data_IF_557766365527
#
_entry.id   IF_557766365527
#
_cell.length_a   1.000
_cell.length_b   1.000
_cell.length_c   1.000
_cell.angle_alpha   90.00
_cell.angle_beta   90.00
_cell.angle_gamma   90.00
#
_symmetry.space_group_name_H-M   'P 1'
#
loop_
_entity.id
_entity.type
_entity.pdbx_description
1 polymer ?
#
# COMPACT_ATOMS: atom_id res chain seq x y z
N UNK A 1 41.96 6.14 -7.13
CA UNK A 1 41.26 6.05 -8.33
C UNK A 1 39.41 6.33 -8.68
N UNK A 2 39.31 7.72 -7.95
CA UNK A 2 37.68 8.24 -7.95
C UNK A 2 37.26 8.30 -9.30
N UNK A 3 36.40 7.22 -9.93
CA UNK A 3 35.65 7.08 -11.09
C UNK A 3 34.41 8.34 -11.13
N UNK A 4 35.10 9.53 -11.50
CA UNK A 4 34.26 10.81 -12.23
C UNK A 4 33.01 10.17 -13.48
N UNK A 5 32.00 10.02 -12.52
CA UNK A 5 30.63 9.60 -13.93
C UNK A 5 30.53 11.05 -14.46
N UNK A 6 30.51 11.23 -15.67
CA UNK A 6 29.99 12.69 -16.08
C UNK A 6 28.58 13.36 -15.55
N UNK A 7 28.51 14.24 -14.95
CA UNK A 7 27.37 15.34 -14.48
C UNK A 7 27.38 15.78 -15.92
N UNK A 8 26.24 15.15 -16.87
CA UNK A 8 25.62 15.80 -17.77
C UNK A 8 24.36 15.61 -17.54
N UNK A 9 23.83 16.48 -16.69
CA UNK A 9 22.25 17.05 -16.60
C UNK A 9 22.41 18.46 -16.47
N UNK A 10 21.83 19.70 -16.99
CA UNK A 10 21.80 21.36 -16.99
C UNK A 10 21.11 21.28 -15.55
N UNK A 11 21.70 22.07 -14.54
CA UNK A 11 20.89 22.67 -13.28
C UNK A 11 19.63 22.78 -13.22
N UNK A 12 19.39 23.23 -14.76
CA UNK A 12 17.68 23.65 -14.78
C UNK A 12 17.00 22.53 -14.92
N UNK A 13 16.95 21.78 -15.47
CA UNK A 13 16.43 20.42 -15.49
C UNK A 13 15.93 19.92 -14.65
N UNK A 14 17.11 19.58 -13.19
CA UNK A 14 16.56 19.46 -11.95
C UNK A 14 15.99 19.87 -11.24
N UNK A 15 15.57 21.49 -11.04
CA UNK A 15 14.81 22.23 -10.49
C UNK A 15 13.46 22.09 -11.14
N UNK A 16 12.85 21.17 -12.35
CA UNK A 16 11.78 21.31 -12.45
C UNK A 16 11.16 19.91 -12.71
N UNK A 17 11.89 19.16 -12.14
CA UNK A 17 11.35 17.75 -11.29
C UNK A 17 10.93 17.52 -10.05
N UNK A 18 9.19 17.52 -9.71
CA UNK A 18 8.87 17.20 -8.62
C UNK A 18 9.58 16.32 -7.88
N UNK A 19 9.58 16.91 -6.42
CA UNK A 19 10.76 16.20 -5.59
C UNK A 19 12.19 16.22 -6.03
N UNK A 20 12.57 17.20 -6.47
CA UNK A 20 13.91 17.16 -6.93
C UNK A 20 14.87 17.62 -5.75
N UNK A 21 14.24 18.21 -4.70
CA UNK A 21 14.50 18.40 -3.72
C UNK A 21 14.55 17.48 -2.33
N UNK A 22 14.12 16.46 -2.46
CA UNK A 22 14.46 15.24 -1.45
C UNK A 22 15.88 14.34 -1.44
N UNK A 23 16.33 14.80 -2.65
CA UNK A 23 17.17 14.16 -3.29
C UNK A 23 18.74 14.64 -1.95
N UNK A 24 19.66 13.77 -1.90
CA UNK A 24 20.97 14.59 -1.19
C UNK A 24 22.30 14.00 -2.34
N UNK A 25 23.65 13.93 -2.06
CA UNK A 25 24.63 14.12 -2.59
C UNK A 25 24.33 12.18 -2.30
N UNK A 26 24.28 11.86 -0.73
CA UNK A 26 24.67 10.90 -0.45
C UNK A 26 23.08 9.82 -1.16
N UNK A 27 22.45 10.46 -1.31
CA UNK A 27 20.99 9.60 -1.95
C UNK A 27 20.31 10.60 -3.25
N UNK A 28 20.97 10.45 -3.74
CA UNK A 28 20.51 10.96 -5.38
C UNK A 28 19.12 10.24 -6.13
N UNK A 29 18.62 11.40 -6.30
CA UNK A 29 17.35 10.98 -7.00
C UNK A 29 16.96 10.08 -7.74
N UNK A 30 17.65 9.42 -8.39
CA UNK A 30 17.80 7.92 -9.69
C UNK A 30 17.42 6.74 -8.36
N UNK A 31 18.24 6.78 -7.78
CA UNK A 31 18.10 6.16 -6.29
C UNK A 31 17.01 5.93 -5.55
N UNK A 32 16.86 6.73 -5.18
CA UNK A 32 15.33 7.13 -4.56
C UNK A 32 14.25 7.01 -5.22
N UNK A 33 14.06 7.33 -6.43
CA UNK A 33 12.95 6.82 -7.20
C UNK A 33 13.00 5.64 -7.50
N UNK A 34 14.23 4.69 -8.06
CA UNK A 34 14.44 3.25 -7.96
C UNK A 34 14.08 2.69 -6.50
N UNK A 35 14.05 3.01 -5.46
CA UNK A 35 13.62 2.58 -4.43
C UNK A 35 11.88 2.68 -4.29
N UNK A 36 11.36 3.90 -4.44
CA UNK A 36 10.28 4.02 -4.51
C UNK A 36 9.08 2.80 -5.41
N UNK A 37 9.90 2.22 -6.47
CA UNK A 37 9.46 1.41 -6.74
C UNK A 37 8.69 -0.23 -6.19
N UNK A 38 8.92 -0.07 -5.16
CA UNK A 38 8.45 -0.91 -4.03
C UNK A 38 6.85 -0.65 -3.65
N UNK A 39 6.71 1.18 -3.51
CA UNK A 39 5.46 1.71 -3.21
C UNK A 39 4.29 1.51 -4.71
N UNK A 40 4.93 1.13 -5.69
CA UNK A 40 4.18 0.97 -6.82
C UNK A 40 3.80 -0.55 -6.81
N UNK A 41 4.65 -1.26 -6.66
CA UNK A 41 4.03 -3.05 -5.97
C UNK A 41 2.95 -3.05 -5.45
N UNK A 42 3.15 -2.55 -4.07
CA UNK A 42 2.05 -2.09 -2.69
C UNK A 42 0.87 -1.48 -3.05
N UNK A 43 1.26 -0.55 -3.89
CA UNK A 43 -0.25 0.22 -4.16
C UNK A 43 -0.77 -0.50 -5.51
N UNK A 44 -0.78 -1.80 -6.19
CA UNK A 44 -0.82 -2.62 -7.38
C UNK A 44 -1.88 -3.85 -5.97
N UNK A 45 -1.32 -4.27 -5.27
CA UNK A 45 -0.88 -5.50 -4.37
C UNK A 45 -2.49 -4.95 -3.72
N UNK A 46 -2.38 -3.32 -3.44
CA UNK A 46 -3.94 -2.95 -2.88
C UNK A 46 -4.86 -3.02 -3.72
N UNK A 47 -4.49 -2.49 -4.52
CA UNK A 47 -5.79 -2.90 -5.67
C UNK A 47 -6.09 -4.05 -5.79
N UNK A 48 -5.85 -4.95 -6.19
CA UNK A 48 -5.86 -6.59 -6.54
C UNK A 48 -6.83 -6.85 -4.97
N UNK A 49 -6.31 -6.69 -3.87
CA UNK A 49 -6.75 -7.62 -2.46
C UNK A 49 -8.49 -6.43 -2.08
N UNK A 50 -8.09 -5.08 -1.94
CA UNK A 50 -8.95 -4.58 -1.54
C UNK A 50 -10.43 -4.00 -2.26
N UNK A 51 -10.04 -4.00 -3.67
CA UNK A 51 -10.78 -3.88 -4.75
C UNK A 51 -10.95 -4.78 -5.53
N UNK A 52 -10.33 -4.91 -6.25
CA UNK A 52 -11.05 -6.16 -7.63
C UNK A 52 -11.49 -7.50 -7.20
N UNK A 53 -10.60 -8.39 -6.48
CA UNK A 53 -10.49 -9.48 -5.75
C UNK A 53 -11.83 -9.46 -5.12
N UNK A 54 -11.50 -8.64 -4.04
CA UNK A 54 -13.21 -8.27 -3.07
C UNK A 54 -14.09 -8.36 -3.60
N UNK A 55 -14.14 -7.58 -5.07
CA UNK A 55 -15.49 -7.14 -5.68
C UNK A 55 -15.96 -8.62 -6.08
N UNK A 56 -15.15 -8.78 -6.88
CA UNK A 56 -15.45 -10.71 -8.02
C UNK A 56 -15.21 -11.51 -6.90
N UNK A 57 -15.02 -11.90 -5.82
CA UNK A 57 -15.35 -12.79 -4.67
C UNK A 57 -17.22 -12.41 -4.47
N UNK A 58 -17.58 -11.14 -4.09
CA UNK A 58 -18.81 -11.25 -3.71
C UNK A 58 -19.66 -10.86 -4.78
N UNK A 59 -19.63 -10.30 -6.06
CA UNK A 59 -20.52 -10.33 -7.06
C UNK A 59 -20.60 -11.20 -7.94
N UNK A 60 -19.21 -11.85 -8.52
CA UNK A 60 -19.12 -12.70 -9.70
C UNK A 60 -19.15 -13.69 -8.96
N UNK A 61 -18.02 -14.72 -7.71
CA UNK A 61 -18.71 -15.76 -7.37
C UNK A 61 -19.55 -15.76 -5.97
N UNK A 62 -20.62 -15.05 -5.98
CA UNK A 62 -21.08 -14.77 -5.47
C UNK A 62 -21.45 -15.55 -3.31
N UNK A 63 -19.83 -15.40 -3.07
CA UNK A 63 -19.14 -15.54 -1.76
C UNK A 63 -20.00 -14.49 -1.11
N UNK A 64 -20.28 -14.74 0.44
CA UNK A 64 -21.20 -14.07 1.21
C UNK A 64 -20.06 -12.95 1.44
N UNK A 65 -20.38 -11.70 1.61
CA UNK A 65 -19.80 -10.57 1.67
C UNK A 65 -19.15 -10.22 3.44
N UNK A 66 -19.84 -10.99 4.01
CA UNK A 66 -19.29 -11.39 5.65
C UNK A 66 -18.32 -12.06 5.43
N UNK A 67 -17.97 -12.88 5.11
CA UNK A 67 -16.81 -13.90 4.58
C UNK A 67 -15.44 -13.43 3.96
N UNK A 68 -16.05 -12.77 3.30
CA UNK A 68 -15.36 -11.65 2.23
C UNK A 68 -14.31 -10.76 2.72
N UNK A 69 -15.56 -9.75 3.59
CA UNK A 69 -15.11 -9.23 4.57
C UNK A 69 -13.94 -9.64 5.63
N UNK A 70 -14.40 -10.93 6.20
CA UNK A 70 -13.17 -11.60 7.10
C UNK A 70 -12.53 -11.20 6.67
N UNK A 71 -11.73 -12.36 5.31
CA UNK A 71 -10.85 -12.73 4.96
C UNK A 71 -9.75 -11.05 4.52
N UNK A 72 -10.63 -9.87 4.53
CA UNK A 72 -9.81 -8.71 4.09
C UNK A 72 -9.31 -7.82 5.50
N UNK A 73 -10.27 -8.33 6.16
CA UNK A 73 -9.88 -7.82 7.72
C UNK A 73 -8.83 -8.62 8.58
N UNK A 74 -8.42 -9.60 8.03
CA UNK A 74 -6.84 -10.48 8.84
C UNK A 74 -6.11 -9.77 8.04
N UNK A 75 -5.56 -9.32 7.15
CA UNK A 75 -4.27 -8.26 7.27
C UNK A 75 -3.78 -7.11 8.22
N UNK A 76 -5.68 -6.89 7.92
CA UNK A 76 -5.89 -5.32 9.08
C UNK A 76 -5.88 -6.00 10.15
N UNK A 77 -6.18 -6.86 11.23
CA UNK A 77 -5.78 -7.45 12.02
C UNK A 77 -4.02 -7.81 12.73
N UNK A 78 -3.64 -8.01 11.46
CA UNK A 78 -2.34 -8.08 11.67
C UNK A 78 -1.32 -7.24 11.63
N UNK A 79 -1.81 -5.99 10.82
CA UNK A 79 -1.35 -4.36 10.96
C UNK A 79 -0.60 -3.68 11.81
N UNK A 80 -0.96 -4.01 13.42
CA UNK A 80 -0.59 -3.80 14.59
C UNK A 80 0.97 -4.02 14.63
N UNK A 81 1.25 -5.23 14.41
CA UNK A 81 2.39 -6.85 14.72
C UNK A 81 3.65 -5.40 13.52
N UNK A 82 3.22 -4.25 12.17
CA UNK A 82 4.21 -3.71 11.79
C UNK A 82 5.23 -2.83 12.67
N UNK A 83 4.48 -2.58 13.74
CA UNK A 83 5.72 -1.94 15.08
C UNK A 83 6.37 -2.83 15.33
N UNK A 84 6.13 -4.08 15.72
CA UNK A 84 6.70 -5.28 15.85
C UNK A 84 8.02 -5.00 14.99
N UNK A 85 7.46 -5.35 13.94
CA UNK A 85 8.54 -5.68 12.34
C UNK A 85 9.53 -4.60 12.27
N UNK A 86 8.81 -3.33 12.40
CA UNK A 86 10.08 -1.97 12.32
C UNK A 86 10.53 -1.89 13.45
N UNK A 87 10.34 -2.08 14.28
CA UNK A 87 11.76 -2.51 15.72
C UNK A 87 12.58 -3.91 15.46
N UNK A 88 11.86 -4.87 14.71
CA UNK A 88 12.88 -5.78 14.66
C UNK A 88 14.20 -5.66 13.61
N UNK A 89 13.57 -5.14 12.83
CA UNK A 89 14.56 -4.55 11.35
C UNK A 89 15.11 -3.59 11.97
N UNK A 90 14.59 -2.33 12.56
CA UNK A 90 16.15 -1.90 13.29
C UNK A 90 17.04 -2.30 13.96
N UNK A 91 17.03 -3.38 14.63
CA UNK A 91 17.87 -4.41 15.63
C UNK A 91 18.58 -5.15 14.81
N UNK A 92 18.05 -6.18 13.86
CA UNK A 92 18.43 -6.54 13.08
C UNK A 92 19.72 -6.67 12.15
N UNK A 93 20.46 -7.26 12.29
CA UNK A 93 21.95 -7.43 10.99
C UNK A 93 21.68 -8.82 10.55
N UNK A 94 21.92 -8.89 9.19
CA UNK A 94 21.96 -10.19 8.53
C UNK A 94 23.66 -10.43 8.54
N UNK A 95 24.05 -11.97 7.98
CA UNK A 95 25.40 -12.43 8.04
C UNK A 95 25.91 -11.22 7.60
N UNK A 96 25.42 -10.62 6.14
CA UNK A 96 26.25 -9.69 5.26
C UNK A 96 25.96 -8.13 5.69
N UNK A 97 25.44 -8.03 6.94
CA UNK A 97 25.05 -6.51 7.61
C UNK A 97 24.10 -6.13 6.83
N UNK A 98 23.19 -6.60 6.49
CA UNK A 98 21.78 -5.80 5.66
C UNK A 98 21.03 -5.48 7.01
N UNK A 99 19.86 -5.15 6.91
CA UNK A 99 19.33 -4.69 7.91
C UNK A 99 17.70 -4.46 7.35
N UNK A 100 17.24 -3.75 6.56
CA UNK A 100 16.01 -3.38 5.66
C UNK A 100 15.67 -4.29 4.56
N UNK A 101 16.65 -4.79 3.86
CA UNK A 101 16.43 -5.53 2.70
C UNK A 101 16.30 -6.45 2.56
N UNK A 102 16.35 -7.75 3.71
CA UNK A 102 15.89 -9.00 3.61
C UNK A 102 14.72 -9.15 4.57
N UNK A 103 13.83 -7.76 5.03
CA UNK A 103 12.37 -7.69 5.38
C UNK A 103 11.85 -7.14 4.04
N UNK A 104 12.29 -6.59 3.22
CA UNK A 104 11.53 -6.38 1.74
C UNK A 104 11.28 -7.41 0.92
N UNK A 105 12.70 -8.33 0.83
CA UNK A 105 13.08 -9.66 0.14
C UNK A 105 11.46 -10.52 0.33
N UNK A 106 12.03 -10.90 1.88
CA UNK A 106 10.21 -11.69 2.21
C UNK A 106 9.20 -11.10 2.21
N UNK A 107 8.92 -9.67 2.43
CA UNK A 107 7.52 -9.29 2.40
C UNK A 107 7.47 -9.58 0.78
N UNK A 108 8.16 -9.35 -0.22
CA UNK A 108 7.89 -9.16 -1.74
C UNK A 108 7.51 -10.85 -2.29
N UNK A 109 8.16 -11.76 -1.71
CA UNK A 109 7.29 -12.86 -1.62
C UNK A 109 6.33 -13.46 -1.43
N UNK A 110 6.68 -13.17 0.26
CA UNK A 110 5.01 -13.28 0.90
C UNK A 110 3.88 -12.52 0.18
N UNK A 111 3.85 -11.41 -0.40
CA UNK A 111 2.94 -10.66 -1.60
C UNK A 111 2.98 -11.63 -2.81
N UNK A 112 4.13 -11.72 -3.48
CA UNK A 112 3.62 -13.23 -4.55
C UNK A 112 3.26 -13.93 -4.45
N UNK A 113 3.74 -14.87 -3.33
CA UNK A 113 3.17 -15.85 -2.77
C UNK A 113 1.50 -15.77 -2.86
N UNK A 114 0.90 -15.43 -1.91
CA UNK A 114 -0.13 -15.03 -1.70
C UNK A 114 -0.70 -14.57 -3.14
N UNK A 115 -0.77 -13.95 -4.06
CA UNK A 115 -1.25 -13.32 -5.36
C UNK A 115 -0.92 -14.82 -6.16
N UNK A 116 -0.14 -15.24 -6.25
CA UNK A 116 -0.12 -16.62 -6.94
C UNK A 116 -0.53 -17.85 -6.03
N UNK A 117 -1.24 -17.94 -5.26
CA UNK A 117 -2.34 -18.72 -4.43
C UNK A 117 -3.87 -18.36 -4.52
N UNK A 118 -3.97 -17.29 -4.92
CA UNK A 118 -5.16 -16.86 -4.98
C UNK A 118 -6.12 -17.04 -5.99
N UNK A 119 -5.65 -17.82 -7.52
CA UNK A 119 -6.25 -18.04 -8.72
C UNK A 119 -7.01 -19.93 -8.54
N UNK A 120 -6.10 -20.17 -7.42
CA UNK A 120 -6.66 -21.95 -6.93
C UNK A 120 -7.30 -21.15 -6.25
N UNK A 121 -7.54 -20.59 -5.18
CA UNK A 121 -8.58 -20.14 -3.93
C UNK A 121 -10.10 -20.01 -4.96
N UNK A 122 -10.03 -19.15 -5.89
CA UNK A 122 -11.08 -18.96 -6.72
C UNK A 122 -11.68 -19.92 -7.75
N UNK A 123 -10.74 -20.73 -8.22
CA UNK A 123 -11.14 -22.05 -8.70
C UNK A 123 -12.20 -22.76 -8.07
N UNK A 124 -11.91 -23.42 -6.53
CA UNK A 124 -12.47 -24.08 -5.55
C UNK A 124 -13.38 -23.15 -5.44
N UNK A 125 -13.36 -21.86 -5.01
CA UNK A 125 -14.55 -21.21 -4.92
C UNK A 125 -15.78 -20.88 -5.62
N UNK A 126 -15.37 -20.87 -7.04
CA UNK A 126 -16.50 -20.91 -7.99
C UNK A 126 -17.36 -22.59 -8.16
N UNK A 127 -16.68 -23.24 -7.67
CA UNK A 127 -17.13 -24.53 -7.41
C UNK A 127 -16.74 -25.41 -8.68
N UNK A 128 -15.73 -25.15 -9.46
CA UNK A 128 -15.21 -25.61 -10.69
C UNK A 128 -14.19 -26.75 -10.66
N UNK A 129 -14.16 -27.05 -9.17
CA UNK A 129 -13.03 -27.73 -8.63
C UNK A 129 -14.14 -28.38 -7.39
N UNK A 130 -14.43 -29.80 -6.92
CA UNK A 130 -14.58 -30.59 -6.20
C UNK A 130 -14.32 -31.16 -5.40
N UNK A 131 -12.64 -31.21 -5.32
CA UNK A 131 -11.92 -31.74 -4.27
C UNK A 131 -11.78 -30.94 -3.10
N UNK A 132 -11.83 -31.59 -2.08
CA UNK A 132 -12.02 -31.49 -0.90
C UNK A 132 -13.23 -31.01 -0.34
N UNK A 133 -12.96 -30.42 1.28
CA UNK A 133 -14.46 -30.20 1.98
C UNK A 133 -14.65 -28.79 1.37
N UNK A 134 -16.17 -28.63 1.39
CA UNK A 134 -16.41 -27.02 1.44
C UNK A 134 -16.36 -26.46 1.61
N UNK A 135 -15.57 -25.83 2.51
CA UNK A 135 -14.61 -24.65 2.98
C UNK A 135 -12.95 -24.69 2.68
N UNK A 136 -13.10 -25.66 2.25
CA UNK A 136 -11.17 -25.30 1.53
C UNK A 136 -11.00 -24.24 0.62
N UNK A 137 -11.68 -23.61 -0.33
CA UNK A 137 -11.92 -22.59 -1.07
C UNK A 137 -11.49 -21.06 -0.19
N UNK A 138 -12.15 -21.08 0.97
CA UNK A 138 -12.58 -20.03 1.47
C UNK A 138 -11.20 -19.92 2.88
N UNK A 139 -10.60 -21.16 3.08
CA UNK A 139 -9.65 -21.81 4.01
C UNK A 139 -8.39 -20.70 2.81
N UNK A 140 -8.13 -21.46 1.69
CA UNK A 140 -7.59 -21.00 0.85
C UNK A 140 -7.09 -19.53 0.47
N UNK A 141 -8.51 -19.27 0.27
CA UNK A 141 -8.84 -17.81 -0.21
C UNK A 141 -8.12 -16.76 1.20
N UNK A 142 -8.82 -17.08 2.56
CA UNK A 142 -8.19 -16.60 3.37
C UNK A 142 -6.23 -16.82 3.82
N UNK A 143 -5.94 -17.50 3.39
CA UNK A 143 -4.52 -17.91 3.43
C UNK A 143 -4.11 -16.75 2.88
N UNK A 144 -4.45 -17.21 1.22
CA UNK A 144 -3.72 -16.26 0.16
C UNK A 144 -3.78 -14.54 0.34
N UNK A 145 -5.19 -13.85 1.49
CA UNK A 145 -5.48 -12.79 1.81
C UNK A 145 -4.19 -12.21 2.65
N UNK A 146 -4.11 -13.26 3.92
CA UNK A 146 -2.90 -13.05 5.32
C UNK A 146 -1.39 -12.61 4.16
N UNK A 147 -1.01 -14.05 3.20
CA UNK A 147 -0.03 -13.97 3.14
C UNK A 147 0.22 -12.68 2.33
N UNK A 148 -0.47 -12.18 0.98
CA UNK A 148 -0.45 -11.31 0.20
C UNK A 148 -0.30 -9.78 1.31
N UNK A 149 -1.37 -9.56 2.38
CA UNK A 149 -1.34 -8.75 3.53
C UNK A 149 0.23 -8.23 4.10
N UNK A 150 0.51 -9.46 4.86
CA UNK A 150 1.69 -9.47 5.29
C UNK A 150 2.85 -9.23 4.80
N UNK A 151 3.10 -9.68 3.38
CA UNK A 151 4.14 -9.36 2.53
C UNK A 151 3.74 -7.72 2.28
N UNK A 152 2.63 -7.56 1.62
CA UNK A 152 2.40 -5.89 1.90
C UNK A 152 2.76 -5.42 2.58
N UNK A 153 2.39 -5.11 3.78
CA UNK A 153 2.34 -4.72 5.27
C UNK A 153 4.32 -4.46 5.46
N UNK A 154 4.94 -6.04 5.41
CA UNK A 154 6.07 -6.16 5.72
C UNK A 154 7.06 -5.01 4.51
N UNK A 155 6.76 -5.19 3.17
CA UNK A 155 7.59 -4.42 2.40
C UNK A 155 7.23 -2.99 2.52
N UNK A 156 6.44 -2.09 2.87
CA UNK A 156 5.98 -0.89 3.21
C UNK A 156 6.43 -0.77 4.32
N UNK A 157 6.19 -1.28 6.03
CA UNK A 157 7.06 -0.81 6.50
C UNK A 157 8.93 -0.57 6.32
N UNK A 158 9.34 -2.02 6.04
CA UNK A 158 11.05 -2.21 5.67
C UNK A 158 10.98 -0.97 4.86
N UNK A 159 10.28 -0.59 3.50
CA UNK A 159 10.98 0.12 2.53
C UNK A 159 10.61 1.77 2.94
N UNK A 160 9.61 1.69 3.63
CA UNK A 160 9.51 3.61 4.30
C UNK A 160 10.72 3.86 5.22
N UNK A 161 10.95 2.65 6.41
CA UNK A 161 12.22 2.52 7.26
C UNK A 161 13.73 2.61 6.67
N UNK A 162 14.00 1.60 5.53
CA UNK A 162 15.06 2.11 4.82
C UNK A 162 15.28 3.25 4.04
N UNK A 163 14.11 4.27 3.66
CA UNK A 163 14.08 5.33 2.96
C UNK A 163 14.15 6.34 3.84
N UNK A 164 13.86 6.37 4.34
CA UNK A 164 13.63 7.27 5.94
C UNK A 164 15.29 6.90 6.70
N UNK A 165 16.50 6.29 6.63
CA UNK A 165 17.63 6.19 7.10
C UNK A 165 18.71 6.37 6.29
N UNK A 166 18.14 6.44 5.27
CA UNK A 166 19.32 6.92 4.07
C UNK A 166 19.02 8.79 3.57
N UNK A 167 18.23 9.05 3.93
CA UNK A 167 17.50 10.81 4.25
C UNK A 167 18.13 11.06 5.16
N UNK A 168 18.50 12.31 4.94
CA UNK A 168 19.14 13.54 5.88
C UNK A 168 17.67 14.13 6.80
N UNK A 169 17.70 14.29 7.69
CA UNK A 169 17.14 14.91 8.56
C UNK A 169 16.38 15.98 7.90
N UNK A 170 16.97 16.66 7.36
CA UNK A 170 16.43 17.60 6.44
C UNK A 170 15.04 17.46 5.44
N UNK A 171 15.24 16.16 4.53
CA UNK A 171 14.77 15.90 3.59
C UNK A 171 14.09 14.65 3.92
N UNK A 172 13.92 14.19 5.02
CA UNK A 172 13.12 12.95 5.43
C UNK A 172 11.65 12.80 4.98
N UNK A 173 10.95 14.27 5.39
CA UNK A 173 9.75 14.17 5.43
C UNK A 173 9.20 14.56 3.75
N UNK A 174 10.46 15.05 2.77
CA UNK A 174 9.86 14.97 1.54
C UNK A 174 10.05 14.19 0.87
N UNK A 175 11.25 13.06 1.71
CA UNK A 175 11.44 11.45 1.09
C UNK A 175 10.36 11.05 1.06
N UNK A 176 9.84 10.90 2.49
CA UNK A 176 8.38 10.34 3.10
C UNK A 176 7.22 10.67 2.37
N UNK A 177 6.59 11.83 1.81
CA UNK A 177 5.79 12.04 1.01
C UNK A 177 5.80 11.97 -0.32
N UNK A 178 7.07 11.91 -1.15
CA UNK A 178 7.52 10.86 -2.64
C UNK A 178 6.99 9.52 -2.57
N UNK A 179 7.57 9.12 -1.27
CA UNK A 179 7.17 7.92 -0.96
C UNK A 179 5.35 7.14 -1.12
N UNK A 180 4.72 8.14 -0.45
CA UNK A 180 3.47 7.63 -0.31
C UNK A 180 2.75 8.24 -2.01
N UNK A 181 3.33 9.22 -2.63
CA UNK A 181 2.85 9.98 -4.00
C UNK A 181 3.17 8.70 -4.99
N UNK A 182 4.29 7.91 -4.80
CA UNK A 182 4.68 6.96 -5.44
C UNK A 182 3.32 5.61 -5.31
N UNK A 183 3.30 5.63 -3.90
CA UNK A 183 2.34 4.53 -3.98
C UNK A 183 0.58 5.00 -4.60
N UNK A 184 0.41 6.16 -4.18
CA UNK A 184 -0.90 6.74 -5.05
C UNK A 184 -1.11 6.62 -6.17
N UNK A 185 0.29 6.71 -7.26
CA UNK A 185 0.68 6.62 -8.39
C UNK A 185 0.85 5.02 -9.15
N UNK A 186 1.16 4.28 -8.13
CA UNK A 186 1.22 3.22 -8.20
C UNK A 186 -0.82 2.20 -8.22
N UNK A 187 -0.66 2.74 -7.57
CA UNK A 187 -2.18 2.33 -6.64
C UNK A 187 -3.53 2.73 -8.21
N UNK A 188 -3.44 4.14 -8.46
CA UNK A 188 -4.29 4.85 -9.82
C UNK A 188 -3.56 3.71 -11.24
N UNK A 189 -2.47 3.97 -11.38
CA UNK A 189 -2.19 3.37 -13.01
C UNK A 189 -2.37 1.62 -12.82
N UNK A 190 -2.32 1.27 -11.54
CA UNK A 190 -2.64 -0.67 -11.50
C UNK A 190 -4.05 -0.24 -11.52
N UNK A 191 -5.02 0.14 -11.23
CA UNK A 191 -6.22 0.01 -10.81
C UNK A 191 -6.72 0.72 -12.61
N UNK A 192 -6.21 1.54 -13.07
CA UNK A 192 -6.61 1.79 -14.96
C UNK A 192 -6.00 0.69 -15.70
N UNK A 193 -4.82 -0.21 -15.47
CA UNK A 193 -4.39 -1.39 -16.38
C UNK A 193 -5.15 -1.92 -16.19
N UNK A 194 -5.55 -2.70 -14.83
CA UNK A 194 -6.62 -3.87 -14.42
C UNK A 194 -7.66 -3.72 -14.56
N UNK A 195 -8.18 -2.60 -14.67
CA UNK A 195 -9.84 -2.29 -14.98
C UNK A 195 -9.79 -2.09 -16.26
N UNK A 196 -9.09 -2.11 -17.36
CA UNK A 196 -9.07 -1.78 -18.73
C UNK A 196 -8.85 -3.23 -19.44
N UNK A 197 -7.94 -4.05 -18.61
CA UNK A 197 -7.65 -5.57 -19.11
C UNK A 197 -8.89 -6.58 -18.23
N UNK A 198 -9.67 -5.95 -17.63
CA UNK A 198 -11.31 -6.83 -16.88
C UNK A 198 -12.39 -6.09 -17.42
N UNK A 199 -11.94 -5.57 -18.61
CA UNK A 199 -13.06 -5.16 -19.05
C UNK A 199 -14.36 -5.70 -19.32
N UNK A 200 -14.25 -6.79 -20.15
CA UNK A 200 -14.17 -7.80 -20.70
C UNK A 200 -13.92 -8.93 -19.69
N UNK A 201 -14.74 -9.18 -18.69
CA UNK A 201 -14.02 -10.17 -17.45
C UNK A 201 -14.47 -11.25 -18.12
N UNK A 202 -13.66 -12.49 -17.68
CA UNK A 202 -13.49 -13.77 -17.71
C UNK A 202 -13.03 -14.46 -16.35
N UNK A 203 -13.33 -15.93 -15.91
CA UNK A 203 -12.47 -16.14 -14.97
C UNK A 203 -10.89 -16.36 -15.22
N UNK A 204 -10.68 -17.10 -16.55
CA UNK A 204 -9.44 -17.20 -16.98
C UNK A 204 -8.71 -15.96 -17.03
N UNK A 205 -9.32 -14.78 -17.60
CA UNK A 205 -8.37 -13.66 -18.01
C UNK A 205 -8.36 -13.11 -16.35
N UNK A 206 -9.25 -13.31 -15.15
CA UNK A 206 -8.75 -12.91 -13.97
C UNK A 206 -7.50 -13.28 -13.57
N UNK A 207 -7.57 -14.94 -13.62
CA UNK A 207 -6.33 -15.71 -13.54
C UNK A 207 -4.92 -15.32 -13.99
N UNK A 208 -4.97 -14.65 -14.92
CA UNK A 208 -3.90 -14.32 -15.63
C UNK A 208 -3.22 -12.79 -15.25
N UNK A 209 -4.44 -11.99 -14.78
CA UNK A 209 -4.53 -10.79 -14.61
C UNK A 209 -3.63 -10.90 -13.23
N UNK A 210 -4.16 -11.62 -12.17
CA UNK A 210 -3.27 -11.76 -10.69
C UNK A 210 -2.09 -11.95 -11.02
N UNK A 211 -1.82 -13.04 -11.64
CA UNK A 211 -0.82 -13.92 -11.73
C UNK A 211 0.57 -12.83 -12.11
N UNK A 212 -0.17 -11.85 -13.31
CA UNK A 212 0.90 -11.10 -14.19
C UNK A 212 0.89 -10.10 -13.11
N UNK A 213 0.04 -9.82 -11.89
CA UNK A 213 0.56 -8.30 -11.12
C UNK A 213 1.65 -9.23 -10.14
N UNK A 214 1.16 -10.57 -9.48
CA UNK A 214 2.20 -11.11 -8.68
C UNK A 214 3.85 -11.10 -9.39
N UNK A 215 3.95 -11.43 -10.61
CA UNK A 215 5.26 -11.43 -11.02
C UNK A 215 5.60 -9.89 -11.39
N UNK A 216 4.77 -8.98 -11.38
CA UNK A 216 5.14 -7.67 -12.21
C UNK A 216 5.32 -6.91 -10.81
N UNK A 217 4.71 -7.21 -9.63
CA UNK A 217 5.09 -6.52 -8.28
C UNK A 217 6.58 -7.19 -7.72
N UNK A 218 6.89 -8.57 -7.88
CA UNK A 218 7.84 -9.07 -7.23
C UNK A 218 9.46 -8.24 -8.13
N UNK A 219 8.81 -8.33 -9.52
CA UNK A 219 10.06 -7.59 -10.28
C UNK A 219 10.09 -5.79 -10.02
N UNK A 220 9.31 -5.55 -9.59
CA UNK A 220 9.44 -3.86 -8.96
C UNK A 220 10.15 -3.95 -7.79
N UNK A 221 9.90 -5.15 -6.66
CA UNK A 221 10.55 -4.61 -5.51
C UNK A 221 12.05 -5.64 -5.69
N UNK A 222 12.17 -6.10 -6.79
CA UNK A 222 13.23 -6.53 -6.72
C UNK A 222 14.46 -5.41 -7.33
N UNK A 223 13.88 -4.73 -8.43
CA UNK A 223 14.66 -3.41 -8.76
C UNK A 223 14.94 -2.37 -7.74
N UNK A 224 13.88 -2.17 -7.06
CA UNK A 224 13.78 -1.30 -5.55
C UNK A 224 14.84 -2.03 -4.99
N UNK A 225 14.80 -2.91 -4.94
CA UNK A 225 16.39 -3.53 -3.53
C UNK A 225 17.32 -3.29 -4.26
N UNK A 226 17.74 -3.44 -5.19
CA UNK A 226 19.06 -3.24 -5.90
C UNK A 226 19.78 -2.49 -5.82
N UNK A 227 21.03 -2.69 -5.22
CA UNK A 227 22.50 -2.42 -4.36
C UNK A 227 21.75 -0.59 -3.29
N UNK A 228 20.58 -1.28 -2.51
CA UNK A 228 20.39 -0.37 -1.48
C UNK A 228 20.86 -0.41 -0.39
N UNK A 229 21.16 -1.21 0.48
CA UNK A 229 22.39 -1.44 1.44
C UNK A 229 23.62 -1.87 0.98
N UNK A 230 24.66 -1.03 1.65
CA UNK A 230 26.17 -1.74 1.43
C UNK A 230 26.22 -2.68 2.40
N UNK A 231 27.19 -3.82 2.11
CA UNK A 231 27.61 -4.74 2.79
C UNK A 231 28.53 -4.28 3.81
N UNK A 232 28.16 -5.14 4.92
CA UNK A 232 28.74 -4.46 6.70
C UNK A 232 28.58 -5.14 7.35
N UNK A 233 29.71 -6.56 7.66
CA UNK A 233 28.62 -7.43 8.28
C UNK A 233 28.72 -6.65 10.00
N UNK A 234 28.67 -7.43 10.97
CA UNK A 234 28.64 -7.07 12.10
C UNK A 234 29.92 -7.21 12.80
N UNK A 235 30.65 -6.75 13.93
CA UNK A 235 31.76 -6.83 14.42
C UNK A 235 31.01 -7.91 15.04
N UNK A 236 32.56 -8.78 16.06
CA UNK A 236 31.97 -9.51 17.17
C UNK A 236 31.52 -8.41 18.22
N UNK A 237 32.01 -7.34 18.74
CA UNK A 237 31.69 -6.67 19.61
C UNK A 237 29.91 -5.82 19.74
N UNK A 238 30.24 -5.63 18.28
CA UNK A 238 28.00 -5.38 18.13
C UNK A 238 27.09 -6.29 18.68
N UNK A 239 27.81 -7.59 18.29
CA UNK A 239 26.98 -9.23 18.67
C UNK A 239 26.77 -9.09 20.01
N UNK A 240 27.64 -8.36 20.77
CA UNK A 240 27.82 -8.63 22.48
C UNK A 240 27.03 -8.13 23.04
N UNK A 241 26.75 -6.73 21.97
CA UNK A 241 25.90 -5.33 22.59
C UNK A 241 24.31 -6.23 23.28
N UNK A 242 23.74 -5.75 24.39
CA UNK A 242 22.39 -6.28 24.45
C UNK A 242 21.32 -5.55 23.69
N UNK A 243 20.30 -6.50 23.15
CA UNK A 243 19.44 -5.79 22.43
C UNK A 243 18.09 -5.37 23.09
N UNK A 244 17.88 -4.18 22.90
CA UNK A 244 16.99 -3.38 23.35
C UNK A 244 15.54 -4.23 23.10
N UNK A 245 14.59 -4.09 24.41
CA UNK A 245 13.54 -4.84 24.58
C UNK A 245 12.09 -4.12 23.69
N UNK A 246 11.43 -4.74 22.54
CA UNK A 246 10.02 -3.87 22.36
C UNK A 246 9.74 -3.29 23.43
N UNK A 247 8.92 -4.13 24.38
CA UNK A 247 8.48 -3.62 25.80
C UNK A 247 8.65 -2.35 26.37
N UNK A 248 10.15 -2.38 26.14
CA UNK A 248 10.51 -1.22 26.96
C UNK A 248 10.82 0.22 25.86
N UNK A 249 10.89 0.32 24.73
CA UNK A 249 10.87 1.31 23.87
C UNK A 249 9.45 1.63 23.39
N UNK A 250 8.51 0.37 23.58
CA UNK A 250 6.80 0.94 23.69
C UNK A 250 6.34 1.94 24.69
N UNK A 251 6.30 1.13 25.43
CA UNK A 251 6.32 2.07 26.88
C UNK A 251 6.92 3.38 27.34
N UNK A 252 8.08 3.69 26.58
CA UNK A 252 8.33 4.92 26.74
C UNK A 252 7.80 5.81 25.35
N UNK A 253 6.79 5.46 25.15
CA UNK A 253 6.63 6.19 23.63
C UNK A 253 5.12 6.42 24.24
N UNK A 254 4.70 5.47 24.41
CA UNK A 254 3.01 6.17 25.05
C UNK A 254 3.80 6.99 26.20
N UNK A 255 3.73 7.15 27.50
CA UNK A 255 4.19 7.97 29.16
C UNK A 255 3.89 9.08 28.03
N UNK A 256 4.53 9.88 26.81
CA UNK A 256 3.42 10.83 26.88
C UNK A 256 2.16 10.67 26.41
N UNK A 257 1.52 11.57 27.54
CA UNK A 257 -0.06 11.85 27.14
C UNK A 257 -0.66 12.08 25.60
N UNK A 258 0.54 13.04 25.00
CA UNK A 258 0.01 13.45 23.77
C UNK A 258 -0.03 12.22 22.98
N UNK A 259 1.46 11.82 23.09
CA UNK A 259 1.02 10.72 21.50
C UNK A 259 0.54 9.51 21.80
N UNK A 260 0.26 9.32 23.08
CA UNK A 260 -0.69 8.36 23.10
C UNK A 260 -2.25 9.17 22.46
N UNK A 261 -2.60 10.03 22.69
CA UNK A 261 -3.69 10.82 22.30
C UNK A 261 -3.71 11.00 20.72
N UNK A 262 -2.70 11.26 20.32
CA UNK A 262 -2.45 11.39 19.31
C UNK A 262 -2.39 9.63 17.83
N UNK A 263 -2.46 8.70 18.46
CA UNK A 263 -1.96 7.30 18.10
C UNK A 263 -3.65 7.10 18.27
N UNK A 264 -4.27 7.60 19.35
CA UNK A 264 -5.84 6.91 19.49
C UNK A 264 -6.42 7.94 18.30
N UNK A 265 -6.71 9.37 18.35
CA UNK A 265 -7.34 10.03 17.27
C UNK A 265 -7.20 9.23 15.74
N UNK A 266 -5.40 8.99 15.24
CA UNK A 266 -5.12 8.46 13.88
C UNK A 266 -5.78 7.58 14.15
N UNK A 267 -6.08 6.03 15.04
CA UNK A 267 -6.43 4.90 14.97
C UNK A 267 -8.17 5.16 14.55
N UNK A 268 -8.80 6.07 15.30
CA UNK A 268 -10.11 5.95 15.22
C UNK A 268 -10.80 6.70 13.70
N UNK A 269 -9.66 7.71 13.19
CA UNK A 269 -9.83 8.24 12.00
C UNK A 269 -9.75 7.11 11.11
N UNK A 270 -8.52 6.32 11.15
CA UNK A 270 -8.18 5.46 10.17
C UNK A 270 -9.50 4.65 9.83
N UNK A 271 -9.72 3.63 11.13
CA UNK A 271 -10.95 2.98 11.09
C UNK A 271 -12.21 3.70 10.28
N UNK A 272 -12.77 4.79 10.71
CA UNK A 272 -13.77 5.53 9.99
C UNK A 272 -13.71 5.32 8.55
N UNK A 273 -12.31 5.78 8.14
CA UNK A 273 -12.15 6.10 6.29
C UNK A 273 -12.17 5.08 5.90
N UNK A 274 -11.33 3.97 6.36
CA UNK A 274 -11.19 2.66 5.83
C UNK A 274 -12.12 1.85 5.58
N UNK A 275 -13.72 2.27 6.49
CA UNK A 275 -14.40 1.16 6.52
C UNK A 275 -15.60 0.88 5.17
N UNK A 276 -15.19 2.31 4.60
CA UNK A 276 -16.10 2.37 3.36
C UNK A 276 -15.38 1.55 2.12
N UNK A 277 -13.99 1.57 2.23
CA UNK A 277 -12.98 0.78 0.81
C UNK A 277 -13.81 -0.16 0.67
N UNK A 278 -14.02 -1.46 1.55
CA UNK A 278 -14.03 -2.75 1.58
C UNK A 278 -15.08 -2.53 0.75
N UNK A 279 -16.21 -1.75 1.09
CA UNK A 279 -17.79 -1.64 0.31
C UNK A 279 -17.98 -0.84 -0.95
N UNK A 280 -17.32 -0.16 -1.41
CA UNK A 280 -17.11 0.47 -2.27
C UNK A 280 -17.11 -0.15 -3.39
N UNK A 281 -16.42 -1.41 -3.72
CA UNK A 281 -16.63 -1.58 -4.88
C UNK A 281 -17.58 -2.74 -5.15
N UNK A 282 -17.87 -3.84 -4.35
CA UNK A 282 -19.20 -4.59 -4.52
C UNK A 282 -20.33 -3.40 -4.64
N UNK A 283 -20.41 -2.33 -4.00
CA UNK A 283 -21.59 -1.61 -4.08
C UNK A 283 -21.80 -1.07 -5.38
N UNK A 284 -20.68 -1.03 -6.05
CA UNK A 284 -20.92 -0.52 -7.52
C UNK A 284 -20.98 -1.65 -8.09
N UNK A 285 -20.60 -2.57 -7.76
CA UNK A 285 -21.38 -3.45 -8.74
C UNK A 285 -22.59 -4.28 -8.24
N UNK A 286 -22.68 -4.86 -7.38
CA UNK A 286 -24.16 -5.35 -7.29
C UNK A 286 -25.56 -4.00 -7.37
N UNK A 287 -25.63 -2.86 -6.81
CA UNK A 287 -26.33 -2.09 -6.31
C UNK A 287 -26.48 -1.08 -8.24
N UNK A 288 -25.23 -0.60 -8.49
CA UNK A 288 -24.95 -0.03 -9.50
C UNK A 288 -25.05 -0.86 -11.07
N UNK A 289 -24.72 -2.03 -10.86
CA UNK A 289 -24.37 -3.11 -11.79
C UNK A 289 -23.16 -2.63 -12.74
N UNK A 290 -22.03 -2.09 -12.15
CA UNK A 290 -20.82 -1.87 -12.59
C UNK A 290 -20.49 -3.05 -13.25
N UNK A 291 -19.49 -3.32 -14.28
CA UNK A 291 -18.50 -3.87 -14.43
C UNK A 291 -17.42 -4.12 -13.75
N UNK A 292 -16.56 -5.35 -13.55
CA UNK A 292 -15.28 -5.68 -13.05
C UNK A 292 -14.48 -4.30 -13.29
N UNK A 293 -14.24 -4.19 -14.90
CA UNK A 293 -13.42 -3.23 -15.20
C UNK A 293 -13.58 -1.82 -14.33
N UNK A 294 -15.00 -1.23 -14.58
CA UNK A 294 -15.83 -0.18 -14.12
C UNK A 294 -15.16 -0.08 -12.48
N UNK A 295 -15.31 -0.96 -11.78
CA UNK A 295 -15.52 -0.84 -10.17
C UNK A 295 -13.84 -0.36 -9.88
N UNK A 296 -12.98 -1.52 -10.69
CA UNK A 296 -11.78 -1.21 -10.12
C UNK A 296 -11.55 0.19 -10.92
N UNK A 297 -11.66 0.83 -11.73
CA UNK A 297 -11.59 2.28 -11.75
C UNK A 297 -11.86 3.36 -10.52
N UNK A 298 -12.91 2.72 -9.39
CA UNK A 298 -13.05 3.55 -8.55
C UNK A 298 -11.85 3.51 -7.53
N UNK A 299 -10.90 2.57 -7.50
CA UNK A 299 -9.78 2.46 -6.90
C UNK A 299 -8.61 4.03 -7.60
N UNK A 300 -9.00 4.07 -8.91
CA UNK A 300 -8.29 5.29 -9.39
C UNK A 300 -8.78 6.49 -9.09
N UNK A 301 -9.54 6.23 -9.40
CA UNK A 301 -10.66 7.44 -8.32
C UNK A 301 -10.39 8.55 -7.30
N UNK A 302 -10.20 7.25 -6.49
CA UNK A 302 -9.74 7.82 -5.33
C UNK A 302 -8.56 7.94 -4.98
N UNK A 303 -7.69 7.08 -5.77
CA UNK A 303 -5.84 7.71 -5.98
C UNK A 303 -5.96 9.07 -6.43
N UNK A 304 -6.37 9.10 -7.09
CA UNK A 304 -6.93 10.91 -7.95
C UNK A 304 -6.97 11.59 -6.56
N UNK A 305 -8.16 11.65 -6.16
CA UNK A 305 -8.37 12.91 -4.36
C UNK A 305 -7.60 12.75 -3.83
N UNK A 306 -7.21 11.33 -3.48
CA UNK A 306 -5.74 11.42 -2.20
C UNK A 306 -4.60 12.05 -2.82
N UNK A 307 -4.20 11.70 -4.16
CA UNK A 307 -3.00 13.13 -4.28
C UNK A 307 -3.54 14.61 -4.55
N UNK A 308 -4.65 14.77 -5.18
CA UNK A 308 -5.36 16.09 -5.49
C UNK A 308 -5.31 16.94 -3.69
N UNK A 309 -5.75 16.21 -2.48
CA UNK A 309 -5.63 16.44 -1.25
C UNK A 309 -4.32 16.55 -0.80
N UNK A 310 -3.52 15.63 -1.06
CA UNK A 310 -1.84 15.26 -0.59
C UNK A 310 -1.55 17.08 -0.60
N UNK A 311 -1.30 16.90 -2.38
CA UNK A 311 -0.60 18.54 -2.79
C UNK A 311 -2.00 19.80 -2.57
N UNK A 312 -2.74 19.79 -2.02
CA UNK A 312 -4.12 21.01 -1.46
C UNK A 312 -3.21 20.64 0.01
N UNK A 313 -2.77 20.01 1.19
CA UNK A 313 -2.39 19.60 2.20
C UNK A 313 -1.24 20.04 2.16
N UNK A 314 -0.49 19.86 1.13
CA UNK A 314 1.11 20.44 1.21
C UNK A 314 1.23 21.97 0.52
N UNK A 315 0.67 22.80 0.11
CA UNK A 315 0.75 23.81 -0.50
C UNK A 315 0.24 24.82 0.54
N UNK A 316 -0.96 24.61 1.70
CA UNK A 316 -1.61 25.27 2.66
C UNK A 316 -0.90 24.92 3.99
N UNK A 317 -0.26 23.82 4.21
CA UNK A 317 1.18 23.84 5.61
C UNK A 317 1.97 24.67 4.81
N UNK A 318 2.71 24.86 3.51
CA UNK A 318 3.94 25.67 3.32
C UNK A 318 3.60 26.81 3.72
N UNK A 319 2.18 27.44 3.35
CA UNK A 319 1.52 28.73 3.90
C UNK A 319 1.59 29.21 5.18
N UNK A 320 1.63 28.22 6.12
CA UNK A 320 1.65 28.41 7.53
C UNK A 320 0.29 28.37 8.06
N UNK A 321 -0.85 27.64 7.11
CA UNK A 321 -1.72 27.15 7.51
C UNK A 321 -2.03 26.42 8.56
N UNK A 322 -3.04 26.41 9.57
CA UNK A 322 -3.63 25.55 10.31
C UNK A 322 -3.94 23.96 10.55
N UNK A 323 -3.18 23.07 10.58
CA UNK A 323 -3.19 21.81 10.50
C UNK A 323 -4.79 21.56 10.76
N UNK A 324 -5.10 21.88 11.93
CA UNK A 324 -6.45 21.61 12.63
C UNK A 324 -7.72 21.99 12.09
N UNK A 325 -7.24 23.17 11.18
CA UNK A 325 -8.32 23.73 9.91
C UNK A 325 -8.55 22.77 9.06
N UNK A 326 -7.42 22.42 8.41
CA UNK A 326 -7.32 21.88 7.48
C UNK A 326 -7.87 20.54 7.69
N UNK A 327 -7.81 19.90 8.78
CA UNK A 327 -8.55 18.37 8.90
C UNK A 327 -9.78 18.39 9.03
N UNK A 328 -9.98 19.61 9.84
CA UNK A 328 -11.80 20.12 9.69
C UNK A 328 -12.39 19.84 8.92
N UNK A 329 -11.58 20.78 7.62
CA UNK A 329 -12.11 20.59 6.29
C UNK A 329 -12.24 19.74 5.34
N UNK A 330 -10.78 18.45 6.11
CA UNK A 330 -11.18 17.09 5.42
C UNK A 330 -12.59 16.09 5.80
N UNK A 331 -13.00 16.91 6.76
CA UNK A 331 -14.03 15.66 7.07
C UNK A 331 -15.06 16.35 7.37
N UNK A 332 -15.70 17.60 6.63
CA UNK A 332 -16.57 18.15 5.93
C UNK A 332 -16.75 17.33 4.44
N UNK A 333 -15.58 17.51 4.19
CA UNK A 333 -15.60 16.98 2.52
C UNK A 333 -15.51 15.71 2.40
N UNK A 334 -15.28 14.83 3.38
CA UNK A 334 -15.50 13.13 3.47
C UNK A 334 -16.70 13.21 3.66
N UNK A 335 -17.70 14.08 4.47
CA UNK A 335 -19.10 13.24 4.76
C UNK A 335 -19.84 13.94 3.69
N UNK A 336 -19.38 14.89 2.57
CA UNK A 336 -20.22 14.87 1.64
C UNK A 336 -19.70 14.06 0.51
N UNK A 337 -18.68 13.72 0.38
CA UNK A 337 -18.45 12.63 -0.68
C UNK A 337 -19.20 11.51 0.12
N UNK A 338 -19.36 10.74 1.56
CA UNK A 338 -19.92 9.49 1.94
C UNK A 338 -21.72 9.69 1.21
N UNK A 339 -22.47 11.11 1.70
CA UNK A 339 -23.81 11.54 1.57
C UNK A 339 -23.81 11.21 -0.57
N UNK A 340 -22.31 11.73 -1.04
CA UNK A 340 -22.70 11.86 -2.51
C UNK A 340 -22.72 9.53 -3.19
N UNK A 341 -21.90 9.47 -2.34
CA UNK A 341 -22.05 7.72 -2.50
C UNK A 341 -22.93 7.18 -2.35
N UNK A 342 -24.03 7.55 -1.08
CA UNK A 342 -25.11 6.78 -0.77
C UNK A 342 -26.51 7.70 -1.66
N UNK A 343 -26.92 8.61 -2.01
CA UNK A 343 -27.43 9.29 -2.93
C UNK A 343 -27.39 8.81 -4.17
N UNK A 344 -26.25 8.15 -4.86
CA UNK A 344 -25.75 7.55 -6.13
C UNK A 344 -26.74 6.54 -6.26
N UNK A 345 -26.99 5.44 -5.49
CA UNK A 345 -27.87 4.73 -5.63
C UNK A 345 -29.49 5.07 -6.04
N UNK A 346 -29.82 5.54 -5.27
CA UNK A 346 -31.52 6.45 -5.24
C UNK A 346 -31.62 6.77 -7.28
N UNK A 347 -30.90 7.63 -7.19
CA UNK A 347 -30.38 8.36 -8.39
C UNK A 347 -29.87 7.88 -9.66
N UNK A 348 -29.43 6.02 -9.28
CA UNK A 348 -28.99 5.47 -10.50
C UNK A 348 -27.65 5.96 -11.14
N UNK A 349 -27.33 7.36 -10.68
CA UNK A 349 -26.09 7.93 -11.25
C UNK A 349 -24.79 7.04 -11.06
N UNK A 350 -23.97 6.46 -12.38
CA UNK A 350 -22.92 5.84 -11.95
C UNK A 350 -21.68 6.99 -11.88
N UNK A 351 -21.76 8.64 -12.17
CA UNK A 351 -21.10 9.26 -12.60
C UNK A 351 -21.04 10.03 -10.81
N UNK A 352 -22.29 10.19 -10.40
CA UNK A 352 -22.72 11.12 -8.85
C UNK A 352 -21.42 9.73 -8.12
N UNK A 353 -21.77 8.51 -8.56
CA UNK A 353 -20.76 7.44 -6.93
C UNK A 353 -19.50 7.70 -8.06
N UNK A 354 -18.69 7.84 -8.84
CA UNK A 354 -17.17 8.23 -9.19
C UNK A 354 -16.97 9.60 -8.51
N UNK A 355 -17.87 10.68 -8.60
CA UNK A 355 -17.59 11.90 -7.97
C UNK A 355 -17.53 11.45 -6.50
N UNK A 356 -18.37 10.96 -5.87
CA UNK A 356 -18.44 10.47 -4.16
C UNK A 356 -16.77 9.97 -3.88
N UNK A 357 -16.25 8.93 -4.90
CA UNK A 357 -15.08 8.03 -4.65
C UNK A 357 -14.03 9.02 -4.69
N UNK A 358 -13.86 10.20 -5.45
CA UNK A 358 -13.23 11.23 -5.77
C UNK A 358 -12.54 11.86 -4.17
#
# INVERSE_FOLDING_TARGET
>A
MKHHTPQFLPNLTRRMLPFSDAASSDFPLGQLLRLSLFQISVGMASVMLLGTLNRVMIVELSVPALIVASMIALPVLIAPFRALLGFRSDNYRSAIGWKRVPYLWFGSLWQMGGLAIMPFSLMVLSGDQTLGPSWAGEVLAALAFIMTGVGLHMTQTAGLALASDRASDKNRPRVVALLYVMFLVGMGISALIIGWLLRDFSSLLLIRVVQGAAIVGLLLNLIALWKQESINPMSKEDRSLPKPAFRDAWSDLIKSGQTARLICVVFLGTIAFNMQDVLLEPFGGEVLGLSVGKTTWLSASWALGALLGLAYAARRLDHKGDPTKLMRGGLIVGLVAFSTVIFSAPLGSALLFFIGAL
#
